data_IF_440921680374
#
_entry.id   IF_440921680374
#
_cell.length_a   1.000
_cell.length_b   1.000
_cell.length_c   1.000
_cell.angle_alpha   90.00
_cell.angle_beta   90.00
_cell.angle_gamma   90.00
#
_symmetry.space_group_name_H-M   'P 1'
#
loop_
_entity.id
_entity.type
_entity.pdbx_description
1 polymer ?
#
# COMPACT_ATOMS: atom_id res chain seq x y z
N UNK A 1 39.76 -23.06 42.31
CA UNK A 1 38.61 -23.11 43.58
C UNK A 1 38.11 -21.73 43.96
N UNK A 2 37.28 -21.70 44.37
CA UNK A 2 36.03 -21.11 45.17
C UNK A 2 37.14 -19.98 45.97
N UNK A 3 36.49 -19.26 45.26
CA UNK A 3 36.83 -17.87 46.25
C UNK A 3 35.06 -17.13 46.77
N UNK A 4 34.06 -17.52 47.19
CA UNK A 4 33.25 -17.08 47.80
C UNK A 4 33.16 -16.63 48.86
N UNK A 5 33.14 -15.85 49.89
CA UNK A 5 33.02 -14.96 51.18
C UNK A 5 33.66 -14.17 52.05
N UNK A 6 32.70 -13.06 51.40
CA UNK A 6 32.82 -11.93 52.92
C UNK A 6 31.24 -11.64 52.37
N UNK A 7 30.77 -12.08 53.71
CA UNK A 7 29.24 -11.19 54.19
C UNK A 7 29.77 -9.35 54.37
N UNK A 8 28.77 -9.12 53.83
CA UNK A 8 28.50 -7.31 53.85
C UNK A 8 28.33 -6.94 55.05
N UNK A 9 28.69 -5.91 55.94
CA UNK A 9 27.65 -5.97 57.29
C UNK A 9 26.25 -5.18 56.98
N UNK A 10 25.82 -5.39 57.52
CA UNK A 10 24.18 -4.71 57.55
C UNK A 10 24.15 -3.25 57.80
N UNK A 11 23.75 -1.94 57.06
CA UNK A 11 23.73 -1.10 57.28
C UNK A 11 22.38 -0.48 58.67
N UNK A 12 23.00 -0.14 59.71
CA UNK A 12 22.31 0.06 60.51
C UNK A 12 20.64 0.69 60.23
N UNK A 13 20.01 0.47 60.74
CA UNK A 13 18.80 1.74 60.82
C UNK A 13 18.88 2.70 60.97
N UNK A 14 18.14 3.83 59.64
CA UNK A 14 18.32 4.98 60.06
C UNK A 14 16.82 5.29 60.17
N UNK A 15 16.60 6.12 61.30
CA UNK A 15 15.79 6.39 61.92
C UNK A 15 14.67 7.97 60.81
N UNK A 16 13.42 7.30 61.07
CA UNK A 16 12.24 7.98 60.08
C UNK A 16 12.31 9.00 60.27
N UNK A 17 12.44 10.23 59.30
CA UNK A 17 12.30 11.95 59.20
C UNK A 17 11.50 11.94 59.84
N UNK A 18 11.22 13.54 61.32
CA UNK A 18 10.59 13.74 61.40
C UNK A 18 9.88 14.70 60.69
N UNK A 19 8.72 14.53 60.50
CA UNK A 19 7.89 15.06 59.63
C UNK A 19 7.97 17.37 60.06
N UNK A 20 8.40 18.05 59.11
CA UNK A 20 8.40 19.12 59.53
C UNK A 20 6.70 19.91 59.31
N UNK A 21 6.86 21.09 60.47
CA UNK A 21 5.27 21.31 59.75
C UNK A 21 5.05 22.02 58.25
N UNK A 22 4.37 21.87 57.33
CA UNK A 22 4.09 22.06 56.16
C UNK A 22 3.43 23.50 56.22
N UNK A 23 4.36 24.61 55.79
CA UNK A 23 3.06 25.63 55.80
C UNK A 23 2.14 25.94 54.90
N UNK A 24 0.63 25.38 54.85
CA UNK A 24 -0.40 25.83 53.98
C UNK A 24 -0.28 26.54 53.21
N UNK A 25 0.52 27.99 53.15
CA UNK A 25 0.66 28.91 52.22
C UNK A 25 1.62 28.67 50.96
N UNK A 26 2.68 27.52 51.12
CA UNK A 26 3.46 26.75 50.27
C UNK A 26 2.60 25.78 49.41
N UNK A 27 1.77 25.19 49.77
CA UNK A 27 1.08 24.59 48.90
C UNK A 27 0.29 24.50 47.77
N UNK A 28 0.02 26.08 47.58
CA UNK A 28 -0.80 26.10 46.52
C UNK A 28 0.39 27.22 45.72
N UNK A 29 0.94 27.16 44.68
CA UNK A 29 1.52 28.57 43.79
C UNK A 29 0.78 29.81 43.89
N UNK A 30 1.29 30.37 44.98
CA UNK A 30 1.04 31.81 44.96
C UNK A 30 2.52 32.53 44.18
N UNK A 31 2.83 32.98 43.31
CA UNK A 31 3.94 33.47 42.88
C UNK A 31 4.65 34.07 43.67
N UNK A 32 5.54 33.17 44.43
CA UNK A 32 6.82 33.29 44.51
C UNK A 32 7.90 34.17 43.69
N UNK A 33 8.50 35.18 44.09
CA UNK A 33 9.45 36.25 43.12
C UNK A 33 10.57 35.13 43.08
N UNK A 34 10.50 34.81 41.34
CA UNK A 34 11.91 33.69 41.20
C UNK A 34 11.86 32.02 42.26
N UNK A 35 10.92 31.50 41.53
CA UNK A 35 11.52 29.98 42.13
C UNK A 35 12.37 29.63 40.32
N UNK A 36 13.69 29.65 40.79
CA UNK A 36 14.56 28.95 39.81
C UNK A 36 14.87 27.47 40.00
N UNK A 37 14.69 26.60 39.38
CA UNK A 37 14.24 25.19 39.54
C UNK A 37 14.85 24.26 38.28
N UNK A 38 15.78 23.88 38.90
CA UNK A 38 17.20 23.41 38.34
C UNK A 38 16.40 21.79 38.14
N UNK A 39 16.37 21.39 37.08
CA UNK A 39 15.78 19.99 36.47
C UNK A 39 16.62 19.35 35.44
N UNK A 40 17.16 17.84 35.77
CA UNK A 40 18.10 17.52 35.80
C UNK A 40 17.40 16.60 34.66
N UNK A 41 17.45 16.97 33.36
CA UNK A 41 16.94 15.99 32.11
C UNK A 41 17.57 14.91 31.96
N UNK A 42 17.48 14.08 31.69
CA UNK A 42 18.27 12.40 31.01
C UNK A 42 16.55 12.02 29.53
N UNK A 43 17.34 12.65 28.71
CA UNK A 43 16.23 12.15 27.19
C UNK A 43 16.64 10.64 26.96
N UNK A 44 17.03 9.85 27.17
CA UNK A 44 18.03 8.49 27.26
C UNK A 44 18.49 8.04 28.33
N UNK A 45 18.41 6.06 28.31
CA UNK A 45 18.94 5.76 29.46
C UNK A 45 20.40 6.10 30.19
N UNK A 46 20.92 6.47 28.94
CA UNK A 46 22.54 6.51 28.70
C UNK A 46 23.40 7.73 28.30
N UNK A 47 22.55 8.83 28.71
CA UNK A 47 23.10 10.18 28.36
C UNK A 47 23.03 10.24 29.73
N UNK A 48 24.89 11.29 29.80
CA UNK A 48 24.87 12.03 31.49
C UNK A 48 23.29 12.95 31.85
N UNK A 49 23.25 13.04 32.81
CA UNK A 49 22.74 14.07 33.12
C UNK A 49 22.69 15.50 33.39
N UNK A 50 21.64 16.43 32.10
CA UNK A 50 22.26 17.93 32.11
C UNK A 50 21.58 18.61 33.48
N UNK A 51 21.79 19.63 34.05
CA UNK A 51 21.02 20.28 34.95
C UNK A 51 20.82 21.68 33.95
N UNK A 52 19.30 21.82 33.33
CA UNK A 52 18.68 22.83 32.54
C UNK A 52 17.99 23.73 33.76
N UNK A 53 18.02 24.55 33.76
CA UNK A 53 17.80 25.89 35.11
C UNK A 53 16.82 27.14 34.06
N UNK A 54 15.04 26.20 34.47
CA UNK A 54 14.28 27.04 34.06
C UNK A 54 13.51 28.07 34.75
N UNK A 55 13.93 28.91 34.21
CA UNK A 55 13.00 30.55 34.57
C UNK A 55 11.90 30.75 34.32
N UNK A 56 10.82 30.73 35.34
CA UNK A 56 9.54 30.53 35.55
C UNK A 56 9.23 32.57 35.44
N UNK A 57 8.74 33.67 34.57
CA UNK A 57 8.80 34.99 34.96
C UNK A 57 6.97 34.66 35.21
N UNK A 58 7.27 35.65 36.71
CA UNK A 58 5.97 35.43 37.23
C UNK A 58 4.84 37.32 36.21
N UNK A 59 4.14 36.29 35.99
CA UNK A 59 3.17 37.43 34.91
C UNK A 59 2.53 38.39 36.01
N UNK A 60 2.67 39.69 35.45
CA UNK A 60 2.04 40.85 36.25
C UNK A 60 0.17 40.26 36.15
N UNK A 61 -0.17 40.90 37.25
CA UNK A 61 -1.32 40.50 37.30
C UNK A 61 -2.22 41.30 36.70
N UNK A 62 -1.69 43.24 36.37
CA UNK A 62 -2.09 43.91 35.35
C UNK A 62 -2.06 43.65 34.21
N UNK A 63 -0.91 42.92 33.28
CA UNK A 63 -0.96 42.47 32.16
C UNK A 63 -2.20 41.67 31.97
N UNK A 64 -2.61 40.76 32.81
CA UNK A 64 -4.14 39.53 32.44
C UNK A 64 -5.13 40.79 32.53
N UNK A 65 -5.33 41.79 33.48
CA UNK A 65 -6.62 42.39 33.19
C UNK A 65 -6.47 43.39 31.96
N UNK A 66 -5.32 43.70 31.17
CA UNK A 66 -5.66 44.49 30.51
C UNK A 66 -5.73 43.70 28.99
N UNK A 67 -4.93 42.05 29.16
CA UNK A 67 -5.14 41.23 27.80
C UNK A 67 -6.81 41.09 27.94
N UNK A 68 -7.54 40.50 29.74
CA UNK A 68 -8.83 40.20 29.14
C UNK A 68 -9.89 41.79 28.75
N UNK A 69 -9.15 42.67 29.07
CA UNK A 69 -10.48 43.64 28.30
C UNK A 69 -9.88 43.81 26.69
N UNK A 70 -9.32 43.44 26.49
CA UNK A 70 -8.68 43.66 25.24
C UNK A 70 -9.46 42.03 24.39
N UNK A 71 -9.36 41.36 25.10
CA UNK A 71 -9.99 40.27 24.72
C UNK A 71 -11.95 40.17 24.56
N UNK A 72 -12.40 40.80 25.74
CA UNK A 72 -13.75 41.38 25.91
C UNK A 72 -14.10 42.29 24.63
N UNK A 73 -13.27 43.51 24.33
CA UNK A 73 -13.54 44.22 23.02
C UNK A 73 -13.80 43.08 21.61
N UNK A 74 -12.82 42.75 21.63
CA UNK A 74 -12.78 41.63 20.59
C UNK A 74 -13.77 41.30 20.19
N UNK A 75 -14.17 39.77 21.36
CA UNK A 75 -15.45 39.53 21.40
C UNK A 75 -16.50 40.14 21.31
N UNK A 76 -16.40 41.36 22.04
CA UNK A 76 -17.96 42.57 21.83
C UNK A 76 -17.84 42.85 19.61
N UNK A 77 -16.87 43.03 19.28
CA UNK A 77 -16.51 43.45 18.18
C UNK A 77 -16.89 42.31 16.73
N UNK A 78 -16.60 40.63 17.67
CA UNK A 78 -17.16 39.73 16.84
C UNK A 78 -18.50 39.05 17.12
N UNK A 79 -19.19 39.69 18.07
CA UNK A 79 -20.83 39.59 18.35
C UNK A 79 -21.49 40.72 17.59
N UNK A 80 -21.15 41.66 17.07
CA UNK A 80 -21.37 43.11 16.43
C UNK A 80 -21.05 42.64 14.94
N UNK A 81 -20.20 41.25 14.38
CA UNK A 81 -20.21 41.10 13.03
C UNK A 81 -21.60 40.00 12.84
N UNK A 82 -22.27 40.29 11.62
CA UNK A 82 -23.11 39.15 11.47
C UNK A 82 -22.56 37.95 11.25
N UNK A 83 -23.32 36.70 11.72
CA UNK A 83 -22.53 35.52 11.82
C UNK A 83 -22.71 35.00 10.37
N UNK A 84 -21.23 34.94 9.48
CA UNK A 84 -21.21 34.64 8.50
C UNK A 84 -21.88 32.71 8.27
N UNK A 85 -23.01 32.40 7.99
CA UNK A 85 -22.92 30.89 7.44
C UNK A 85 -22.26 30.61 6.31
N UNK A 86 -22.40 29.44 6.14
CA UNK A 86 -21.88 28.68 4.58
C UNK A 86 -22.62 28.96 3.49
N UNK A 87 -23.84 29.49 3.70
CA UNK A 87 -24.49 30.57 2.40
C UNK A 87 -23.67 31.50 2.22
N UNK A 88 -23.41 32.59 3.10
CA UNK A 88 -22.45 33.53 2.49
C UNK A 88 -21.25 33.65 1.69
N UNK A 89 -20.93 32.39 1.84
CA UNK A 89 -19.78 31.88 1.04
C UNK A 89 -20.46 31.79 0.02
N UNK A 90 -21.00 32.05 -1.15
CA UNK A 90 -21.64 31.99 -2.03
C UNK A 90 -20.91 30.93 -3.12
N UNK A 91 -21.10 30.23 -3.43
CA UNK A 91 -20.45 29.52 -4.46
C UNK A 91 -20.50 30.49 -6.25
N UNK A 92 -19.13 31.30 -5.40
CA UNK A 92 -19.01 31.87 -6.30
C UNK A 92 -18.68 31.28 -7.56
N UNK A 93 -19.20 31.41 -8.60
CA UNK A 93 -19.63 30.40 -10.02
C UNK A 93 -18.84 31.14 -10.62
N UNK A 94 -17.01 30.38 -10.81
CA UNK A 94 -16.12 30.99 -11.32
C UNK A 94 -16.33 31.81 -12.66
N UNK A 95 -15.85 33.09 -12.75
CA UNK A 95 -16.26 33.79 -13.83
C UNK A 95 -15.92 33.08 -15.13
N UNK A 96 -16.57 33.05 -16.16
CA UNK A 96 -16.04 32.21 -17.74
C UNK A 96 -15.19 32.74 -18.13
N UNK A 97 -14.67 33.82 -17.73
CA UNK A 97 -13.17 34.04 -18.04
C UNK A 97 -12.30 33.72 -17.25
N UNK A 98 -12.37 33.44 -16.06
CA UNK A 98 -11.54 33.45 -15.28
C UNK A 98 -11.46 31.88 -15.48
N UNK A 99 -12.33 30.71 -15.71
CA UNK A 99 -12.47 29.45 -16.80
C UNK A 99 -11.44 29.59 -17.86
N UNK A 100 -12.01 30.53 -18.71
CA UNK A 100 -10.81 30.38 -19.76
C UNK A 100 -9.36 30.36 -19.67
N UNK A 101 -9.23 31.64 -19.01
CA UNK A 101 -7.69 32.11 -18.51
C UNK A 101 -7.09 30.47 -17.76
N UNK A 102 -7.92 30.19 -16.81
CA UNK A 102 -7.07 29.06 -16.48
C UNK A 102 -6.43 27.80 -17.51
N UNK A 103 -8.23 27.95 -18.13
CA UNK A 103 -7.65 26.60 -19.48
C UNK A 103 -6.89 26.76 -20.07
N UNK A 104 -6.44 28.48 -20.37
CA UNK A 104 -5.28 28.45 -21.39
C UNK A 104 -3.98 28.37 -20.30
N UNK A 105 -3.90 28.69 -19.35
CA UNK A 105 -2.61 28.67 -18.81
C UNK A 105 -2.14 26.95 -18.13
N UNK A 106 -3.28 26.31 -18.59
CA UNK A 106 -2.91 24.68 -18.25
C UNK A 106 -2.67 24.06 -19.67
N UNK A 107 -3.22 24.69 -20.96
CA UNK A 107 -2.79 23.99 -22.08
C UNK A 107 -1.31 24.53 -22.39
N UNK A 108 -1.29 25.92 -21.77
CA UNK A 108 1.02 26.20 -22.35
C UNK A 108 1.55 25.66 -21.15
N UNK A 109 0.97 24.97 -19.78
CA UNK A 109 2.12 24.27 -19.39
C UNK A 109 2.55 23.03 -19.74
N UNK A 110 0.96 22.35 -20.40
CA UNK A 110 0.69 21.05 -21.09
C UNK A 110 1.70 20.84 -21.78
N UNK A 111 1.59 22.02 -22.81
CA UNK A 111 2.47 21.87 -24.40
C UNK A 111 4.04 21.47 -23.64
N UNK A 112 4.82 22.54 -22.61
CA UNK A 112 6.03 22.78 -22.05
C UNK A 112 6.60 20.97 -21.25
N UNK A 113 5.59 20.31 -20.23
CA UNK A 113 5.83 19.61 -19.76
C UNK A 113 5.57 18.06 -21.08
N UNK A 114 4.70 18.34 -21.91
CA UNK A 114 4.24 17.17 -23.00
C UNK A 114 5.67 16.96 -23.82
N UNK A 115 6.00 18.54 -24.38
CA UNK A 115 7.64 18.27 -24.79
C UNK A 115 9.00 17.38 -23.96
N UNK A 116 8.91 18.06 -22.69
CA UNK A 116 9.36 17.54 -21.62
C UNK A 116 9.44 16.01 -21.82
N UNK A 117 8.31 15.60 -21.73
CA UNK A 117 7.95 14.03 -21.85
C UNK A 117 8.05 13.65 -22.97
N UNK A 118 8.27 14.03 -24.04
CA UNK A 118 8.72 13.43 -25.23
C UNK A 118 10.34 13.50 -25.72
N UNK A 119 10.73 14.39 -24.82
CA UNK A 119 12.44 14.62 -24.74
C UNK A 119 13.20 13.54 -23.42
N UNK A 120 12.32 13.63 -23.06
CA UNK A 120 13.12 12.36 -21.39
C UNK A 120 12.50 11.19 -21.96
N UNK A 121 11.77 10.83 -22.97
CA UNK A 121 11.05 9.41 -23.22
C UNK A 121 12.01 8.97 -24.85
N UNK A 122 12.63 10.27 -25.58
CA UNK A 122 13.35 9.88 -26.49
C UNK A 122 14.70 9.11 -26.03
N UNK A 123 14.54 7.78 -26.11
CA UNK A 123 15.19 6.80 -26.42
C UNK A 123 16.19 7.14 -27.61
N UNK A 124 17.56 7.18 -27.77
CA UNK A 124 17.98 7.18 -28.87
C UNK A 124 18.26 5.47 -29.37
N UNK A 125 16.80 4.95 -29.94
CA UNK A 125 17.22 3.54 -30.68
C UNK A 125 18.11 3.76 -31.64
N UNK A 126 18.73 4.83 -31.94
CA UNK A 126 19.76 4.83 -32.82
C UNK A 126 21.13 4.08 -33.18
N UNK A 127 21.14 3.55 -32.36
CA UNK A 127 22.42 2.85 -31.23
C UNK A 127 22.03 1.15 -31.18
N UNK A 128 21.01 0.49 -31.78
CA UNK A 128 20.71 -1.09 -32.40
C UNK A 128 22.17 -0.74 -33.64
N UNK A 129 23.15 -1.07 -32.66
CA UNK A 129 24.80 -1.63 -34.03
C UNK A 129 24.21 -2.45 -34.38
N UNK A 130 24.13 -2.86 -35.60
CA UNK A 130 23.92 -4.10 -36.62
C UNK A 130 25.30 -4.65 -35.96
N UNK A 131 25.94 -4.28 -35.89
CA UNK A 131 27.33 -5.06 -35.76
C UNK A 131 26.95 -5.56 -34.02
N UNK A 132 26.04 -5.67 -33.09
CA UNK A 132 25.75 -5.76 -32.19
C UNK A 132 24.87 -7.28 -32.02
N UNK A 133 23.87 -7.58 -32.82
CA UNK A 133 22.86 -8.45 -32.93
C UNK A 133 22.97 -9.66 -33.46
N UNK A 134 24.14 -9.61 -34.50
CA UNK A 134 24.91 -11.62 -34.72
C UNK A 134 26.00 -11.69 -33.66
N UNK A 135 26.51 -11.01 -32.54
CA UNK A 135 26.65 -11.70 -31.87
C UNK A 135 26.15 -11.92 -30.12
N UNK A 136 25.20 -10.93 -30.40
CA UNK A 136 24.06 -11.05 -29.44
C UNK A 136 23.00 -12.07 -30.02
N UNK A 137 22.68 -12.77 -30.49
CA UNK A 137 22.01 -13.92 -31.14
C UNK A 137 22.74 -15.15 -31.58
N UNK A 138 23.70 -15.09 -31.58
CA UNK A 138 25.07 -16.00 -31.57
C UNK A 138 25.36 -16.30 -29.67
N UNK A 139 25.20 -15.41 -29.21
CA UNK A 139 25.50 -15.58 -27.64
C UNK A 139 24.39 -15.95 -27.12
N UNK A 140 23.01 -15.96 -27.34
CA UNK A 140 21.38 -16.67 -26.98
C UNK A 140 21.62 -17.81 -27.82
N UNK A 141 21.93 -17.87 -28.78
CA UNK A 141 21.98 -19.69 -29.04
C UNK A 141 22.91 -20.52 -28.25
N UNK A 142 24.59 -20.08 -27.98
CA UNK A 142 25.22 -20.67 -27.77
C UNK A 142 24.92 -21.11 -26.15
N UNK A 143 24.13 -20.11 -25.51
CA UNK A 143 23.41 -20.21 -23.91
C UNK A 143 22.24 -21.34 -23.98
N UNK A 144 21.40 -20.97 -25.58
CA UNK A 144 20.07 -22.29 -25.30
C UNK A 144 21.00 -23.31 -25.29
N UNK A 145 21.99 -23.64 -26.32
CA UNK A 145 22.55 -25.14 -27.05
C UNK A 145 23.08 -25.51 -25.47
N UNK A 146 23.68 -24.87 -24.48
CA UNK A 146 24.53 -25.40 -23.12
C UNK A 146 23.08 -25.78 -22.04
N UNK A 147 22.07 -24.73 -22.58
CA UNK A 147 20.86 -25.32 -21.39
C UNK A 147 20.28 -26.34 -22.15
N UNK A 148 20.24 -26.54 -22.96
CA UNK A 148 19.75 -28.26 -23.50
C UNK A 148 20.87 -28.86 -23.34
N UNK A 149 21.96 -29.00 -23.20
CA UNK A 149 22.71 -29.68 -23.09
C UNK A 149 23.24 -30.14 -21.56
N UNK A 150 22.50 -29.57 -20.62
CA UNK A 150 22.54 -29.64 -19.13
C UNK A 150 21.30 -29.95 -18.95
N UNK A 151 19.98 -29.90 -19.93
CA UNK A 151 18.72 -30.83 -19.41
C UNK A 151 19.17 -31.75 -20.06
N UNK A 152 19.31 -32.32 -20.88
CA UNK A 152 19.55 -33.65 -21.31
C UNK A 152 20.70 -34.60 -20.46
N UNK A 153 21.75 -34.25 -19.74
CA UNK A 153 22.63 -34.34 -18.94
C UNK A 153 21.96 -34.34 -18.02
N UNK A 154 21.26 -33.65 -17.21
CA UNK A 154 20.77 -34.02 -16.15
C UNK A 154 19.55 -35.09 -15.97
N UNK A 155 19.45 -36.07 -15.27
CA UNK A 155 18.80 -36.90 -14.65
C UNK A 155 17.89 -36.27 -13.59
N UNK A 156 16.49 -35.76 -14.20
CA UNK A 156 15.79 -35.79 -12.84
C UNK A 156 15.39 -37.04 -12.71
N UNK A 157 15.77 -37.27 -11.16
CA UNK A 157 15.09 -38.13 -10.02
C UNK A 157 13.79 -37.74 -9.82
N UNK A 158 13.21 -37.84 -10.39
CA UNK A 158 11.70 -37.66 -10.26
C UNK A 158 10.93 -38.57 -8.97
N UNK A 159 10.83 -38.22 -7.91
CA UNK A 159 10.54 -38.79 -6.44
C UNK A 159 8.65 -38.31 -6.93
N UNK A 160 8.01 -40.12 -7.21
CA UNK A 160 6.37 -39.63 -6.88
C UNK A 160 6.26 -39.58 -5.76
N UNK A 161 5.57 -38.30 -5.22
CA UNK A 161 5.55 -38.67 -3.78
C UNK A 161 3.46 -38.45 -3.81
N UNK A 162 3.56 -40.06 -3.68
CA UNK A 162 1.61 -40.40 -3.51
C UNK A 162 0.88 -39.58 -2.70
N UNK A 163 -0.10 -39.27 -3.12
CA UNK A 163 -1.06 -38.41 -2.36
C UNK A 163 -1.43 -38.44 -1.29
N UNK A 164 -1.04 -39.88 -0.32
CA UNK A 164 -0.73 -39.72 0.89
C UNK A 164 0.14 -39.00 1.72
N UNK A 165 1.09 -38.89 1.23
CA UNK A 165 1.81 -37.84 1.87
C UNK A 165 1.86 -36.20 1.33
N UNK A 166 0.90 -36.14 -0.04
CA UNK A 166 0.52 -34.83 -0.03
C UNK A 166 -0.38 -34.60 0.34
N UNK A 167 -1.39 -34.85 0.97
CA UNK A 167 -2.17 -34.76 1.95
C UNK A 167 -1.55 -34.56 3.54
N UNK A 168 -0.95 -35.27 3.85
CA UNK A 168 -0.42 -35.36 5.37
C UNK A 168 0.86 -33.97 5.26
N UNK A 169 1.82 -33.50 3.82
CA UNK A 169 2.04 -32.29 4.20
C UNK A 169 1.61 -31.12 3.84
N UNK A 170 0.01 -30.81 3.65
CA UNK A 170 -0.88 -29.88 3.01
C UNK A 170 -1.77 -30.42 4.79
N UNK A 171 -1.92 -31.04 5.46
CA UNK A 171 -2.53 -30.67 6.66
C UNK A 171 -0.86 -30.01 7.98
N UNK A 172 -0.18 -30.63 7.34
CA UNK A 172 1.16 -29.52 8.31
C UNK A 172 1.53 -28.15 7.92
N UNK A 173 0.91 -27.54 6.98
CA UNK A 173 0.49 -26.27 6.17
C UNK A 173 -0.53 -25.46 7.09
N UNK A 174 0.31 -24.08 7.70
CA UNK A 174 -0.16 -23.53 9.02
C UNK A 174 -2.14 -22.84 8.54
N UNK A 175 -1.77 -22.34 7.11
CA UNK A 175 -2.59 -22.15 6.56
C UNK A 175 -3.71 -22.69 5.14
N UNK A 176 -3.32 -23.92 5.00
CA UNK A 176 -4.17 -24.75 4.13
C UNK A 176 -5.49 -25.01 4.59
N UNK A 177 -6.01 -24.49 4.59
CA UNK A 177 -8.11 -24.60 4.91
C UNK A 177 -7.88 -25.87 4.35
N UNK A 178 -8.97 -26.38 4.62
CA UNK A 178 -9.40 -28.08 3.93
C UNK A 178 -10.35 -27.71 3.05
N UNK A 179 -10.13 -28.33 1.84
CA UNK A 179 -11.92 -27.71 1.22
C UNK A 179 -13.45 -27.55 1.85
N UNK A 180 -13.19 -28.52 3.02
CA UNK A 180 -14.37 -28.42 3.58
C UNK A 180 -14.64 -27.17 4.27
N UNK A 181 -13.29 -26.42 4.75
CA UNK A 181 -13.54 -25.56 5.72
C UNK A 181 -14.10 -23.77 4.69
N UNK A 182 -14.05 -24.20 3.84
CA UNK A 182 -13.98 -23.07 2.78
C UNK A 182 -15.56 -22.51 2.43
N UNK A 183 -16.01 -21.31 3.22
CA UNK A 183 -17.64 -21.29 3.49
C UNK A 183 -18.34 -21.17 1.59
N UNK A 184 -17.09 -20.62 0.61
CA UNK A 184 -18.20 -20.88 -0.79
C UNK A 184 -18.09 -22.16 -1.35
N UNK A 185 -17.51 -23.13 -0.78
CA UNK A 185 -17.45 -24.59 -1.61
C UNK A 185 -18.38 -25.50 -0.74
N UNK A 186 -18.92 -24.90 0.56
CA UNK A 186 -20.09 -25.95 1.05
C UNK A 186 -21.49 -26.33 0.80
N UNK A 187 -21.57 -25.81 -0.55
CA UNK A 187 -22.56 -25.33 -1.37
C UNK A 187 -22.54 -26.55 -3.43
N UNK A 188 -21.18 -26.42 -3.36
CA UNK A 188 -20.73 -27.26 -4.68
C UNK A 188 -21.42 -28.84 -4.38
N UNK A 189 -21.08 -29.05 -3.25
CA UNK A 189 -21.78 -30.56 -3.16
C UNK A 189 -22.93 -30.68 -3.25
N UNK A 190 -23.92 -29.69 -2.98
CA UNK A 190 -25.46 -29.73 -3.47
C UNK A 190 -25.82 -29.01 -4.79
N UNK A 191 -24.53 -28.54 -5.52
CA UNK A 191 -24.37 -28.20 -6.93
C UNK A 191 -24.66 -29.82 -7.89
N UNK A 192 -26.00 -30.45 -7.77
CA UNK A 192 -26.29 -31.46 -9.46
C UNK A 192 -24.96 -31.09 -10.66
N UNK A 193 -24.13 -32.52 -10.71
CA UNK A 193 -23.43 -32.27 -11.59
C UNK A 193 -23.61 -32.34 -13.32
N UNK A 194 -25.02 -32.13 -12.93
CA UNK A 194 -25.94 -31.99 -14.79
C UNK A 194 -26.70 -30.87 -14.55
N UNK A 195 -26.81 -30.20 -15.09
CA UNK A 195 -27.46 -28.63 -15.63
C UNK A 195 -29.02 -29.20 -15.14
N UNK A 196 -29.89 -29.01 -14.74
CA UNK A 196 -31.06 -28.75 -14.99
C UNK A 196 -31.67 -28.22 -16.35
N UNK A 197 -32.24 -28.85 -17.17
CA UNK A 197 -32.92 -28.54 -18.42
C UNK A 197 -33.83 -27.56 -18.29
N UNK A 198 -34.59 -27.51 -17.31
CA UNK A 198 -35.28 -25.97 -16.93
C UNK A 198 -34.89 -25.13 -16.36
N UNK A 199 -33.73 -24.91 -15.81
CA UNK A 199 -32.92 -23.84 -15.53
C UNK A 199 -31.89 -23.29 -17.06
N UNK A 200 -31.59 -24.01 -18.27
CA UNK A 200 -31.10 -23.82 -19.40
C UNK A 200 -32.03 -23.26 -20.46
N UNK A 201 -33.47 -24.39 -19.88
CA UNK A 201 -34.41 -23.18 -20.92
C UNK A 201 -34.62 -21.86 -20.28
N UNK A 202 -34.61 -21.20 -19.20
CA UNK A 202 -34.76 -20.65 -18.34
C UNK A 202 -33.81 -19.36 -19.00
N UNK A 203 -32.56 -19.48 -19.28
CA UNK A 203 -31.73 -18.67 -19.64
C UNK A 203 -31.75 -18.05 -21.15
N UNK A 204 -32.38 -18.44 -21.55
CA UNK A 204 -32.53 -18.27 -23.11
C UNK A 204 -31.70 -18.63 -23.96
N UNK A 205 -32.15 -19.00 -25.72
CA UNK A 205 -31.51 -19.31 -26.16
C UNK A 205 -31.43 -18.34 -27.15
N UNK A 206 -29.96 -18.32 -27.39
CA UNK A 206 -29.61 -16.90 -28.33
C UNK A 206 -29.11 -17.74 -29.89
N UNK A 207 -30.17 -17.56 -30.76
CA UNK A 207 -29.56 -17.48 -32.05
C UNK A 207 -28.39 -17.03 -32.90
N UNK A 208 -27.67 -17.91 -32.99
CA UNK A 208 -26.19 -17.18 -33.66
C UNK A 208 -26.20 -17.22 -34.74
N UNK A 209 -27.16 -17.84 -35.85
CA UNK A 209 -27.29 -18.39 -36.90
C UNK A 209 -27.27 -16.83 -37.76
N UNK A 210 -27.67 -15.78 -37.62
CA UNK A 210 -27.67 -14.34 -38.59
C UNK A 210 -26.55 -13.83 -37.74
N UNK A 211 -25.30 -14.03 -36.91
CA UNK A 211 -24.29 -13.53 -36.70
C UNK A 211 -23.32 -13.43 -38.47
N UNK A 212 -22.57 -12.56 -38.75
CA UNK A 212 -21.58 -11.99 -39.55
C UNK A 212 -20.51 -13.14 -39.63
N UNK A 213 -20.40 -13.60 -38.71
CA UNK A 213 -19.30 -14.52 -38.24
C UNK A 213 -19.82 -16.33 -38.08
N UNK A 214 -20.93 -16.44 -38.16
CA UNK A 214 -21.75 -17.51 -38.00
C UNK A 214 -20.89 -18.63 -39.44
N UNK A 215 -19.48 -19.02 -38.18
CA UNK A 215 -19.66 -20.50 -38.98
C UNK A 215 -20.28 -21.68 -39.18
N UNK A 216 -21.25 -21.50 -40.02
CA UNK A 216 -22.33 -22.49 -40.17
C UNK A 216 -22.16 -23.83 -40.17
N UNK A 217 -23.02 -25.12 -39.64
CA UNK A 217 -22.39 -26.03 -39.39
C UNK A 217 -22.31 -27.05 -40.41
N UNK A 218 -20.71 -27.49 -40.22
CA UNK A 218 -19.92 -28.23 -41.08
C UNK A 218 -20.64 -29.76 -41.06
N UNK A 219 -20.95 -30.31 -42.24
CA UNK A 219 -21.19 -31.78 -41.91
C UNK A 219 -20.05 -32.55 -42.43
N UNK A 220 -19.66 -33.72 -41.97
CA UNK A 220 -18.80 -34.90 -42.31
C UNK A 220 -18.96 -34.92 -43.95
N UNK A 221 -19.94 -35.11 -44.32
CA UNK A 221 -19.67 -34.89 -45.89
C UNK A 221 -19.39 -33.69 -46.55
N UNK A 222 -19.76 -32.75 -46.17
CA UNK A 222 -19.45 -31.55 -46.69
C UNK A 222 -17.42 -31.38 -46.73
N UNK A 223 -17.31 -31.76 -45.33
CA UNK A 223 -15.40 -32.03 -44.92
C UNK A 223 -15.24 -32.76 -46.32
N UNK A 224 -15.68 -34.10 -46.34
CA UNK A 224 -15.03 -35.21 -47.41
C UNK A 224 -14.95 -34.60 -48.83
N UNK A 225 -16.25 -34.10 -49.47
CA UNK A 225 -15.90 -33.63 -50.63
C UNK A 225 -14.73 -32.35 -50.33
N UNK A 226 -14.91 -31.13 -49.92
CA UNK A 226 -13.66 -30.42 -49.25
C UNK A 226 -12.27 -31.12 -49.63
N UNK A 227 -12.03 -31.70 -48.90
CA UNK A 227 -10.82 -32.64 -48.82
C UNK A 227 -10.39 -33.18 -50.37
N UNK A 228 -11.58 -33.91 -50.92
CA UNK A 228 -11.49 -34.84 -52.18
C UNK A 228 -10.98 -33.52 -53.13
N UNK A 229 -11.83 -32.52 -53.46
CA UNK A 229 -11.61 -31.12 -54.26
C UNK A 229 -10.40 -30.85 -53.95
N UNK A 230 -9.58 -30.27 -52.46
CA UNK A 230 -8.70 -29.82 -52.40
C UNK A 230 -7.18 -30.86 -52.70
N UNK A 231 -7.72 -32.06 -51.92
CA UNK A 231 -6.50 -33.54 -53.11
C UNK A 231 -6.47 -33.37 -54.90
N UNK A 232 -7.30 -32.91 -55.23
CA UNK A 232 -7.75 -33.47 -56.71
C UNK A 232 -6.94 -32.12 -56.81
N UNK A 233 -6.98 -30.77 -56.73
CA UNK A 233 -6.42 -29.97 -57.28
C UNK A 233 -4.62 -29.28 -56.77
N UNK A 234 -4.40 -30.16 -55.61
CA UNK A 234 -3.12 -29.64 -55.13
C UNK A 234 -1.88 -31.21 -54.62
N UNK A 235 -3.08 -32.25 -54.74
CA UNK A 235 -2.29 -33.76 -54.34
C UNK A 235 -1.14 -33.63 -55.20
N UNK A 236 -1.06 -33.32 -56.53
CA UNK A 236 0.14 -33.35 -57.23
C UNK A 236 1.18 -32.71 -57.59
N UNK A 237 1.13 -31.97 -56.74
CA UNK A 237 2.28 -30.80 -56.07
C UNK A 237 3.30 -31.80 -55.40
N UNK A 238 4.61 -32.30 -55.77
CA UNK A 238 5.23 -33.20 -55.56
C UNK A 238 6.67 -32.51 -56.56
#
# INVERSE_FOLDING_TARGET
MALFNKKKPEPAASAAPVAKPVNPDDIWNTPSPRRRQTVAVKESKYDEAVPETLEVESVDPEMIKTKMAQLEAELEEKKNQPVKTHADYGTSTVGREEIIDAQTEYEKLYVVEHEKYIRSHQEEITEAKEQGVAEKMEAMYAEHEAKVAEVENTKFEFSEVGQAEVDKKLVDLPYAKRPEDYAEYKDIAAVASEPDEAEIEKLGVIDHSEDPDNIGFVDEEFLAKKVEEFEAKYGDRK
#
